data_IF_132043598088
#
_entry.id   IF_132043598088
#
_cell.length_a   1.000
_cell.length_b   1.000
_cell.length_c   1.000
_cell.angle_alpha   90.00
_cell.angle_beta   90.00
_cell.angle_gamma   90.00
#
_symmetry.space_group_name_H-M   'P 1'
#
loop_
_entity.id
_entity.type
_entity.pdbx_description
1 polymer ?
2 non-polymer ?
3 water ?
#
# COMPACT_ATOMS: atom_id res chain seq x y z
N UNK A 6 -26.61 -6.00 13.06
CA UNK A 6 -25.46 -5.20 13.47
C UNK A 6 -25.63 -3.73 13.06
N UNK A 7 -25.51 -2.81 14.05
CA UNK A 7 -25.65 -1.36 13.82
C UNK A 7 -24.29 -0.68 13.64
N UNK A 8 -24.15 0.06 12.51
CA UNK A 8 -22.94 0.80 12.13
C UNK A 8 -22.74 1.95 13.13
N UNK A 9 -21.70 1.82 13.96
CA UNK A 9 -21.37 2.79 15.00
C UNK A 9 -20.48 3.92 14.49
N UNK A 10 -19.49 3.59 13.64
CA UNK A 10 -18.55 4.56 13.09
C UNK A 10 -18.56 4.56 11.55
N UNK A 11 -18.58 5.75 10.90
CA UNK A 11 -18.57 5.79 9.43
C UNK A 11 -17.24 5.34 8.81
N UNK A 12 -17.32 4.80 7.57
CA UNK A 12 -16.18 4.31 6.79
C UNK A 12 -15.09 5.37 6.66
N UNK A 13 -15.45 6.64 6.38
CA UNK A 13 -14.51 7.76 6.24
C UNK A 13 -13.62 7.95 7.49
N UNK A 14 -14.21 7.79 8.69
CA UNK A 14 -13.49 7.92 9.97
C UNK A 14 -12.56 6.74 10.22
N UNK A 15 -12.99 5.53 9.81
CA UNK A 15 -12.19 4.30 9.94
C UNK A 15 -11.00 4.33 9.00
N UNK A 16 -11.20 4.84 7.78
CA UNK A 16 -10.12 4.98 6.79
C UNK A 16 -9.09 5.98 7.32
N UNK A 17 -9.56 7.15 7.79
CA UNK A 17 -8.72 8.20 8.38
C UNK A 17 -8.00 7.67 9.61
N UNK A 18 -8.69 6.85 10.43
CA UNK A 18 -8.09 6.24 11.62
C UNK A 18 -6.96 5.29 11.22
N UNK A 19 -7.21 4.37 10.27
CA UNK A 19 -6.15 3.50 9.75
C UNK A 19 -5.00 4.32 9.13
N UNK A 20 -5.33 5.39 8.36
CA UNK A 20 -4.33 6.28 7.76
C UNK A 20 -3.43 6.94 8.81
N UNK A 21 -4.01 7.36 9.98
CA UNK A 21 -3.24 8.00 11.06
C UNK A 21 -2.19 7.06 11.66
N UNK A 22 -2.35 5.73 11.47
CA UNK A 22 -1.38 4.73 11.95
C UNK A 22 -0.13 4.71 11.03
N UNK A 23 -0.19 5.42 9.89
CA UNK A 23 0.90 5.50 8.93
C UNK A 23 1.91 6.57 9.36
N UNK A 24 3.12 6.12 9.73
CA UNK A 24 4.23 6.98 10.14
C UNK A 24 5.52 6.62 9.41
N UNK A 25 5.92 7.52 8.49
CA UNK A 25 7.17 7.33 7.74
C UNK A 25 8.42 7.79 8.50
CA UNK A 48 12.38 -3.50 5.97
C UNK A 48 11.47 -3.57 7.20
N UNK A 49 10.72 -2.47 7.48
CA UNK A 49 9.78 -2.35 8.61
C UNK A 49 8.65 -3.38 8.57
N UNK A 50 8.12 -3.74 9.74
CA UNK A 50 7.05 -4.70 9.88
C UNK A 50 6.20 -4.31 11.10
N UNK A 51 4.88 -3.98 10.98
CA UNK A 51 4.04 -4.01 9.76
C UNK A 51 4.42 -2.88 8.82
N UNK A 52 4.51 -3.19 7.52
CA UNK A 52 4.88 -2.24 6.47
C UNK A 52 3.64 -1.49 5.99
N UNK A 53 3.85 -0.55 5.07
CA UNK A 53 2.86 0.29 4.42
C UNK A 53 1.78 -0.54 3.69
N UNK A 54 2.19 -1.64 3.01
CA UNK A 54 1.24 -2.50 2.29
C UNK A 54 0.28 -3.21 3.27
N UNK A 55 0.75 -3.56 4.48
CA UNK A 55 -0.09 -4.15 5.57
C UNK A 55 -1.11 -3.12 6.03
N UNK A 56 -0.67 -1.85 6.18
CA UNK A 56 -1.57 -0.77 6.59
C UNK A 56 -2.53 -0.33 5.47
N UNK A 57 -2.10 -0.47 4.21
CA UNK A 57 -2.94 -0.15 3.04
C UNK A 57 -4.04 -1.21 2.91
N UNK A 58 -3.76 -2.47 3.30
CA UNK A 58 -4.74 -3.56 3.32
C UNK A 58 -5.79 -3.24 4.42
N UNK A 59 -5.33 -2.85 5.62
CA UNK A 59 -6.24 -2.47 6.70
C UNK A 59 -7.14 -1.28 6.27
N UNK A 60 -6.58 -0.30 5.52
CA UNK A 60 -7.32 0.88 5.04
C UNK A 60 -8.39 0.47 4.02
N UNK A 61 -8.08 -0.58 3.23
CA UNK A 61 -8.95 -1.19 2.24
C UNK A 61 -10.13 -1.85 2.96
N UNK A 62 -9.83 -2.67 4.00
CA UNK A 62 -10.82 -3.33 4.85
C UNK A 62 -11.70 -2.26 5.52
N UNK A 63 -11.09 -1.12 5.94
CA UNK A 63 -11.80 -0.01 6.59
C UNK A 63 -12.82 0.65 5.62
N UNK A 64 -12.44 0.79 4.34
CA UNK A 64 -13.28 1.39 3.30
C UNK A 64 -14.48 0.51 2.95
N UNK A 65 -14.32 -0.82 3.10
CA UNK A 65 -15.35 -1.82 2.84
C UNK A 65 -16.26 -2.05 4.08
N UNK A 66 -16.02 -1.28 5.15
CA UNK A 66 -16.79 -1.29 6.38
C UNK A 66 -16.50 -2.41 7.36
N UNK A 67 -15.28 -2.98 7.33
CA UNK A 67 -14.91 -4.09 8.21
C UNK A 67 -14.89 -3.79 9.71
N UNK A 68 -14.69 -2.52 10.10
CA UNK A 68 -14.47 -2.15 11.49
C UNK A 68 -15.50 -1.29 12.24
N UNK A 69 -16.48 -0.73 11.54
CA UNK A 69 -17.45 0.19 12.16
C UNK A 69 -18.52 -0.37 13.07
N UNK A 70 -18.59 -1.70 13.26
CA UNK A 70 -19.63 -2.37 14.06
C UNK A 70 -19.23 -2.78 15.49
N UNK A 71 -17.98 -2.46 15.92
CA UNK A 71 -17.47 -2.77 17.28
C UNK A 71 -17.28 -1.47 18.05
N UNK A 72 -17.90 -1.34 19.23
CA UNK A 72 -17.79 -0.16 20.10
C UNK A 72 -16.30 0.11 20.43
N UNK A 73 -15.59 -0.99 20.76
CA UNK A 73 -14.19 -1.01 21.18
C UNK A 73 -13.20 -1.32 20.04
N UNK A 74 -13.67 -1.32 18.78
CA UNK A 74 -12.87 -1.57 17.57
C UNK A 74 -12.05 -2.89 17.70
N UNK A 75 -12.72 -3.92 18.22
CA UNK A 75 -12.20 -5.27 18.44
C UNK A 75 -11.54 -5.86 17.16
N UNK A 76 -12.25 -5.82 16.02
CA UNK A 76 -11.74 -6.38 14.75
C UNK A 76 -10.44 -5.69 14.29
N UNK A 77 -10.42 -4.34 14.31
CA UNK A 77 -9.29 -3.50 13.94
C UNK A 77 -8.10 -3.83 14.84
N UNK A 78 -8.32 -3.93 16.16
CA UNK A 78 -7.25 -4.28 17.10
C UNK A 78 -6.72 -5.71 16.86
N UNK A 79 -7.61 -6.67 16.48
CA UNK A 79 -7.22 -8.05 16.15
C UNK A 79 -6.30 -8.02 14.94
N UNK A 80 -6.69 -7.31 13.88
CA UNK A 80 -5.90 -7.19 12.65
C UNK A 80 -4.50 -6.69 12.90
N UNK A 81 -4.35 -5.67 13.77
CA UNK A 81 -3.05 -5.13 14.14
C UNK A 81 -2.25 -6.20 14.89
N UNK A 82 -2.84 -6.86 15.91
CA UNK A 82 -2.13 -7.87 16.70
C UNK A 82 -1.69 -9.03 15.84
N UNK A 83 -2.54 -9.42 14.89
CA UNK A 83 -2.23 -10.51 13.97
C UNK A 83 -1.06 -10.16 13.05
N UNK A 84 -0.98 -8.90 12.55
CA UNK A 84 0.12 -8.45 11.67
C UNK A 84 1.39 -8.45 12.51
N UNK A 85 1.29 -7.93 13.75
CA UNK A 85 2.45 -7.87 14.64
C UNK A 85 2.96 -9.28 15.02
N UNK A 86 2.06 -10.22 15.33
CA UNK A 86 2.43 -11.63 15.64
C UNK A 86 3.13 -12.28 14.41
N UNK A 87 2.70 -11.88 13.20
CA UNK A 87 3.29 -12.35 11.95
C UNK A 87 4.72 -11.80 11.78
N UNK A 88 4.94 -10.50 12.15
CA UNK A 88 6.24 -9.82 12.12
C UNK A 88 7.19 -10.58 13.05
N UNK A 89 6.72 -10.85 14.28
CA UNK A 89 7.53 -11.57 15.27
C UNK A 89 7.93 -12.96 14.77
N UNK A 90 6.98 -13.72 14.17
CA UNK A 90 7.27 -15.06 13.67
C UNK A 90 8.40 -15.07 12.64
N UNK A 91 8.33 -14.15 11.67
CA UNK A 91 9.29 -14.11 10.58
C UNK A 91 10.60 -13.39 10.90
N UNK A 92 10.60 -12.41 11.83
CA UNK A 92 11.84 -11.68 12.14
C UNK A 92 12.55 -12.08 13.45
N UNK A 93 11.94 -12.98 14.23
CA UNK A 93 12.47 -13.41 15.52
C UNK A 93 11.91 -12.53 16.64
N UNK A 94 11.92 -13.03 17.89
CA UNK A 94 11.36 -12.31 19.04
C UNK A 94 12.25 -11.20 19.61
N UNK A 95 13.57 -11.30 19.39
CA UNK A 95 14.56 -10.32 19.84
C UNK A 95 15.17 -9.62 18.64
N UNK A 96 15.53 -8.36 18.84
CA UNK A 96 16.14 -7.51 17.81
C UNK A 96 15.36 -6.25 17.54
N UNK A 97 15.88 -5.42 16.62
CA UNK A 97 15.28 -4.14 16.22
C UNK A 97 13.94 -4.27 15.50
N UNK A 98 13.80 -5.28 14.60
CA UNK A 98 12.57 -5.53 13.83
C UNK A 98 11.35 -5.94 14.69
N UNK A 99 11.60 -6.76 15.73
CA UNK A 99 10.57 -7.22 16.67
C UNK A 99 10.21 -6.06 17.59
N UNK A 100 11.22 -5.31 18.06
CA UNK A 100 11.05 -4.15 18.93
C UNK A 100 10.30 -3.03 18.21
N UNK A 101 10.44 -2.94 16.86
CA UNK A 101 9.73 -1.94 16.05
C UNK A 101 8.28 -2.35 15.88
N UNK A 102 8.04 -3.67 15.74
CA UNK A 102 6.71 -4.25 15.58
C UNK A 102 5.89 -4.07 16.85
N UNK A 103 6.51 -4.25 18.03
CA UNK A 103 5.84 -4.11 19.33
C UNK A 103 5.60 -2.64 19.67
N UNK A 104 6.55 -1.78 19.30
CA UNK A 104 6.48 -0.33 19.45
C UNK A 104 5.35 0.23 18.59
N UNK A 105 5.23 -0.26 17.32
CA UNK A 105 4.18 0.16 16.41
C UNK A 105 2.84 -0.17 17.05
N UNK A 106 2.67 -1.42 17.52
CA UNK A 106 1.46 -1.93 18.14
C UNK A 106 1.00 -1.05 19.30
N UNK A 107 1.90 -0.68 20.22
CA UNK A 107 1.58 0.19 21.36
C UNK A 107 1.09 1.56 20.86
N UNK A 108 1.75 2.11 19.85
CA UNK A 108 1.38 3.37 19.22
C UNK A 108 -0.05 3.29 18.60
N UNK A 109 -0.32 2.23 17.81
CA UNK A 109 -1.60 2.03 17.13
C UNK A 109 -2.76 1.83 18.12
N UNK A 110 -2.56 1.05 19.19
CA UNK A 110 -3.57 0.86 20.21
C UNK A 110 -3.93 2.21 20.87
N UNK A 111 -2.92 3.07 21.08
CA UNK A 111 -3.06 4.41 21.64
C UNK A 111 -3.96 5.28 20.79
N UNK A 112 -3.74 5.28 19.46
CA UNK A 112 -4.55 6.05 18.48
C UNK A 112 -5.98 5.51 18.38
N UNK A 113 -6.12 4.19 18.46
CA UNK A 113 -7.42 3.51 18.40
C UNK A 113 -8.21 3.87 19.65
N UNK A 114 -7.58 3.86 20.84
CA UNK A 114 -8.26 4.20 22.10
C UNK A 114 -8.61 5.68 22.20
N UNK A 115 -7.73 6.57 21.68
CA UNK A 115 -7.96 8.02 21.66
C UNK A 115 -9.12 8.30 20.74
N UNK A 116 -9.26 7.55 19.63
CA UNK A 116 -10.38 7.75 18.72
C UNK A 116 -11.72 7.47 19.49
N UNK A 117 -11.80 6.30 20.15
CA UNK A 117 -12.93 5.83 20.99
C UNK A 117 -13.23 6.87 22.09
N UNK A 118 -12.18 7.31 22.83
CA UNK A 118 -12.27 8.32 23.89
C UNK A 118 -12.82 9.63 23.31
N UNK A 119 -12.40 10.01 22.09
CA UNK A 119 -12.87 11.24 21.45
C UNK A 119 -14.35 11.16 21.06
N UNK A 120 -14.81 10.01 20.52
CA UNK A 120 -16.23 9.78 20.17
C UNK A 120 -17.13 9.83 21.41
N UNK A 121 -16.66 9.22 22.53
CA UNK A 121 -17.35 9.20 23.83
C UNK A 121 -17.43 10.61 24.46
N UNK A 122 -16.32 11.36 24.43
CA UNK A 122 -16.24 12.73 24.95
C UNK A 122 -16.90 13.79 24.07
N UNK A 123 -17.22 13.41 22.83
CA UNK A 123 -17.90 14.29 21.87
C UNK A 123 -17.00 15.27 21.15
N UNK A 124 -15.94 14.76 20.50
CA UNK A 124 -14.97 15.56 19.74
N UNK B 6 25.66 6.18 -17.28
CA UNK B 6 24.34 5.95 -17.88
C UNK B 6 23.63 7.27 -18.11
N UNK B 7 23.41 7.64 -19.39
CA UNK B 7 22.73 8.88 -19.76
C UNK B 7 21.22 8.79 -19.51
N UNK B 8 20.66 9.82 -18.87
CA UNK B 8 19.24 9.90 -18.56
C UNK B 8 18.48 10.19 -19.83
N UNK B 9 17.43 9.41 -20.08
CA UNK B 9 16.63 9.50 -21.30
C UNK B 9 15.27 10.08 -21.01
N UNK B 10 14.56 9.57 -19.98
CA UNK B 10 13.22 10.03 -19.68
C UNK B 10 13.17 10.78 -18.34
N UNK B 11 12.60 11.99 -18.30
CA UNK B 11 12.56 12.75 -17.04
C UNK B 11 11.74 12.07 -15.93
N UNK B 12 12.15 12.29 -14.66
CA UNK B 12 11.48 11.72 -13.48
C UNK B 12 9.98 12.06 -13.48
N UNK B 13 9.65 13.32 -13.77
CA UNK B 13 8.27 13.85 -13.86
C UNK B 13 7.44 12.98 -14.83
N UNK B 14 8.01 12.60 -15.97
CA UNK B 14 7.30 11.79 -16.94
C UNK B 14 7.17 10.36 -16.50
N UNK B 15 8.21 9.82 -15.85
CA UNK B 15 8.17 8.46 -15.33
C UNK B 15 7.13 8.32 -14.22
N UNK B 16 7.04 9.32 -13.34
CA UNK B 16 6.08 9.35 -12.23
C UNK B 16 4.66 9.44 -12.83
N UNK B 17 4.46 10.34 -13.83
CA UNK B 17 3.17 10.51 -14.49
C UNK B 17 2.72 9.22 -15.19
N UNK B 18 3.63 8.54 -15.86
CA UNK B 18 3.36 7.27 -16.52
C UNK B 18 2.95 6.17 -15.51
N UNK B 19 3.71 5.99 -14.43
CA UNK B 19 3.40 5.01 -13.39
C UNK B 19 2.09 5.31 -12.67
N UNK B 20 1.81 6.59 -12.36
CA UNK B 20 0.55 6.97 -11.71
C UNK B 20 -0.65 6.69 -12.61
N UNK B 21 -0.48 6.81 -13.94
CA UNK B 21 -1.55 6.54 -14.94
C UNK B 21 -1.89 5.05 -15.00
N UNK B 22 -1.10 4.18 -14.36
CA UNK B 22 -1.39 2.74 -14.32
C UNK B 22 -2.42 2.46 -13.21
N UNK B 23 -2.61 3.43 -12.30
CA UNK B 23 -3.56 3.34 -11.19
C UNK B 23 -4.88 3.88 -11.71
N UNK B 24 -5.76 2.99 -12.19
CA UNK B 24 -7.06 3.40 -12.73
C UNK B 24 -8.24 2.63 -12.13
N UNK B 25 -9.34 3.32 -11.82
N UNK B 49 -8.73 -7.40 -6.83
CA UNK B 49 -8.28 -6.35 -7.74
C UNK B 49 -6.79 -6.45 -8.08
N UNK B 50 -6.46 -6.29 -9.37
CA UNK B 50 -5.09 -6.30 -9.88
C UNK B 50 -4.79 -4.95 -10.55
N UNK B 51 -3.66 -4.27 -10.24
CA UNK B 51 -2.60 -4.64 -9.29
C UNK B 51 -2.89 -4.24 -7.86
N UNK B 52 -2.06 -4.72 -6.91
CA UNK B 52 -2.15 -4.36 -5.51
C UNK B 52 -1.69 -2.90 -5.52
N UNK B 53 -2.57 -1.98 -5.09
CA UNK B 53 -2.29 -0.53 -5.14
C UNK B 53 -0.97 -0.13 -4.41
N UNK B 54 -0.55 -0.90 -3.38
CA UNK B 54 0.70 -0.65 -2.66
C UNK B 54 1.93 -1.00 -3.52
N UNK B 55 1.77 -1.93 -4.51
CA UNK B 55 2.87 -2.28 -5.43
C UNK B 55 3.00 -1.12 -6.43
N UNK B 56 1.85 -0.49 -6.78
CA UNK B 56 1.86 0.69 -7.67
C UNK B 56 2.50 1.89 -6.98
N UNK B 57 2.27 2.06 -5.65
CA UNK B 57 2.86 3.15 -4.87
C UNK B 57 4.38 3.00 -4.85
N UNK B 58 4.88 1.75 -4.64
CA UNK B 58 6.32 1.37 -4.65
C UNK B 58 6.94 1.68 -6.03
N UNK B 59 6.25 1.36 -7.12
CA UNK B 59 6.78 1.66 -8.45
C UNK B 59 6.78 3.19 -8.70
N UNK B 60 5.75 3.92 -8.20
CA UNK B 60 5.68 5.39 -8.31
C UNK B 60 6.83 6.03 -7.52
N UNK B 61 7.21 5.43 -6.36
CA UNK B 61 8.33 5.90 -5.52
C UNK B 61 9.64 5.66 -6.27
N UNK B 62 9.77 4.49 -6.91
CA UNK B 62 10.96 4.15 -7.72
C UNK B 62 11.11 5.14 -8.89
N UNK B 63 10.00 5.47 -9.57
CA UNK B 63 9.95 6.44 -10.66
C UNK B 63 10.41 7.82 -10.17
N UNK B 64 9.92 8.24 -8.97
CA UNK B 64 10.30 9.50 -8.31
C UNK B 64 11.80 9.57 -7.98
N UNK B 65 12.40 8.39 -7.69
CA UNK B 65 13.82 8.28 -7.32
C UNK B 65 14.71 8.09 -8.57
N UNK B 66 14.11 8.13 -9.77
CA UNK B 66 14.85 8.09 -11.04
C UNK B 66 15.25 6.72 -11.55
N UNK B 67 14.64 5.65 -11.00
CA UNK B 67 14.91 4.25 -11.34
C UNK B 67 14.64 3.84 -12.80
N UNK B 68 13.63 4.44 -13.47
CA UNK B 68 13.18 4.02 -14.80
C UNK B 68 13.62 4.84 -16.05
N UNK B 69 14.28 5.98 -15.87
CA UNK B 69 14.62 6.84 -17.01
C UNK B 69 15.84 6.57 -17.86
N UNK B 70 16.56 5.47 -17.60
CA UNK B 70 17.81 5.14 -18.31
C UNK B 70 17.66 4.07 -19.37
N UNK B 71 16.52 3.40 -19.42
CA UNK B 71 16.31 2.35 -20.42
C UNK B 71 15.42 2.92 -21.51
N UNK B 72 15.88 2.92 -22.78
CA UNK B 72 15.11 3.43 -23.94
C UNK B 72 13.80 2.68 -24.05
N UNK B 73 13.86 1.37 -23.77
CA UNK B 73 12.71 0.49 -23.89
C UNK B 73 12.01 0.27 -22.56
N UNK B 74 12.39 1.06 -21.54
CA UNK B 74 11.80 1.03 -20.20
C UNK B 74 11.75 -0.39 -19.63
N UNK B 75 12.87 -1.11 -19.78
CA UNK B 75 13.01 -2.51 -19.35
C UNK B 75 12.88 -2.66 -17.85
N UNK B 76 13.44 -1.74 -17.03
CA UNK B 76 13.32 -1.79 -15.56
C UNK B 76 11.86 -1.68 -15.10
N UNK B 77 11.09 -0.75 -15.68
CA UNK B 77 9.67 -0.54 -15.38
C UNK B 77 8.86 -1.81 -15.75
N UNK B 78 9.08 -2.32 -16.97
CA UNK B 78 8.42 -3.51 -17.49
C UNK B 78 8.60 -4.71 -16.55
N UNK B 79 9.82 -4.89 -15.98
CA UNK B 79 10.10 -5.96 -15.02
C UNK B 79 9.22 -5.74 -13.77
N UNK B 80 9.05 -4.47 -13.32
CA UNK B 80 8.24 -4.14 -12.16
C UNK B 80 6.74 -4.37 -12.42
N UNK B 81 6.26 -4.14 -13.64
CA UNK B 81 4.87 -4.47 -14.02
C UNK B 81 4.66 -6.00 -13.92
N UNK B 82 5.62 -6.79 -14.47
CA UNK B 82 5.57 -8.24 -14.48
C UNK B 82 5.60 -8.84 -13.05
N UNK B 83 6.39 -8.24 -12.14
CA UNK B 83 6.44 -8.64 -10.72
C UNK B 83 5.05 -8.34 -10.06
N UNK B 84 4.44 -7.17 -10.39
CA UNK B 84 3.10 -6.72 -9.93
C UNK B 84 2.04 -7.74 -10.32
N UNK B 85 2.01 -8.10 -11.63
CA UNK B 85 1.12 -9.09 -12.21
C UNK B 85 1.32 -10.46 -11.51
N UNK B 86 2.59 -10.86 -11.23
CA UNK B 86 2.92 -12.11 -10.52
C UNK B 86 2.30 -12.12 -9.12
N UNK B 87 2.25 -10.95 -8.44
CA UNK B 87 1.65 -10.87 -7.10
C UNK B 87 0.14 -11.04 -7.14
N UNK B 88 -0.48 -10.73 -8.30
CA UNK B 88 -1.93 -10.84 -8.49
C UNK B 88 -2.45 -12.25 -8.77
N UNK B 89 -1.59 -13.18 -9.25
CA UNK B 89 -2.02 -14.54 -9.55
C UNK B 89 -2.54 -15.28 -8.30
N UNK B 90 -2.18 -14.79 -7.09
CA UNK B 90 -2.64 -15.34 -5.81
C UNK B 90 -4.15 -15.08 -5.61
CA UNK B 99 -7.16 -15.03 -13.62
C UNK B 99 -7.09 -13.96 -14.70
N UNK B 100 -8.28 -13.53 -15.19
CA UNK B 100 -8.42 -12.51 -16.24
C UNK B 100 -7.87 -11.13 -15.84
N UNK B 101 -8.00 -10.76 -14.54
CA UNK B 101 -7.55 -9.49 -13.98
C UNK B 101 -6.05 -9.20 -14.24
N UNK B 102 -5.17 -10.16 -13.89
CA UNK B 102 -3.72 -10.06 -14.09
C UNK B 102 -3.36 -9.84 -15.57
N UNK B 103 -4.02 -10.58 -16.50
CA UNK B 103 -3.85 -10.48 -17.95
C UNK B 103 -4.38 -9.15 -18.50
N UNK B 104 -5.56 -8.70 -18.00
CA UNK B 104 -6.18 -7.41 -18.37
C UNK B 104 -5.24 -6.26 -17.98
N UNK B 105 -4.67 -6.30 -16.76
CA UNK B 105 -3.75 -5.26 -16.29
C UNK B 105 -2.44 -5.28 -17.08
N UNK B 106 -1.83 -6.47 -17.28
CA UNK B 106 -0.56 -6.63 -18.00
C UNK B 106 -0.62 -5.98 -19.38
N UNK B 107 -1.67 -6.32 -20.17
CA UNK B 107 -1.92 -5.79 -21.51
C UNK B 107 -2.18 -4.28 -21.47
N UNK B 108 -2.99 -3.78 -20.51
CA UNK B 108 -3.25 -2.34 -20.39
C UNK B 108 -1.96 -1.58 -20.03
N UNK B 109 -1.16 -2.13 -19.10
CA UNK B 109 0.06 -1.50 -18.62
C UNK B 109 1.15 -1.49 -19.67
N UNK B 110 1.34 -2.62 -20.39
CA UNK B 110 2.37 -2.71 -21.44
C UNK B 110 2.00 -1.86 -22.64
N UNK B 111 0.69 -1.70 -22.89
CA UNK B 111 0.18 -0.82 -23.94
C UNK B 111 0.50 0.63 -23.64
N UNK B 112 0.25 1.10 -22.38
CA UNK B 112 0.56 2.47 -21.94
C UNK B 112 2.06 2.80 -22.06
N UNK B 113 2.91 1.86 -21.62
CA UNK B 113 4.37 1.99 -21.66
C UNK B 113 4.89 2.08 -23.08
N UNK B 114 4.39 1.19 -23.98
CA UNK B 114 4.76 1.18 -25.39
C UNK B 114 4.27 2.42 -26.13
N UNK B 115 3.04 2.91 -25.80
CA UNK B 115 2.45 4.13 -26.37
C UNK B 115 3.40 5.30 -26.07
N UNK B 116 3.80 5.47 -24.79
CA UNK B 116 4.74 6.49 -24.30
C UNK B 116 6.06 6.45 -25.13
N UNK B 117 6.69 5.26 -25.24
CA UNK B 117 7.93 5.05 -26.02
C UNK B 117 7.74 5.51 -27.47
N UNK B 118 6.66 5.03 -28.11
CA UNK B 118 6.33 5.37 -29.50
C UNK B 118 6.24 6.88 -29.70
N UNK B 119 5.48 7.56 -28.82
CA UNK B 119 5.30 9.02 -28.86
C UNK B 119 6.64 9.73 -28.72
N UNK B 120 7.53 9.21 -27.83
CA UNK B 120 8.86 9.74 -27.57
C UNK B 120 9.81 9.66 -28.79
N UNK B 121 9.54 8.72 -29.72
CA UNK B 121 10.32 8.54 -30.96
C UNK B 121 9.75 9.41 -32.11
N UNK B 122 8.46 9.24 -32.42
CA UNK B 122 7.78 9.97 -33.48
X LIG C 1 -6.97 8.91 4.70
X LIG D 1 11.64 15.37 -14.12
X LIG E 1 16.32 -0.16 -22.94
X LIG F 1 14.75 14.27 -14.29
X LIG G 1 17.32 14.93 -12.12
X LIG H 1 6.24 -2.49 -7.28
X LIG I 1 -7.16 -5.83 -14.42
#
# INVERSE_FOLDING_TARGET
>A
GMSQNRQLLYPREEMVSLVRSLDRPQENGLFSQDVLLQYPELAESYTKVCPNRCDLATAADRAAKGAYGYDVQLTTLKEDIRLMVNNCILFNGAEGAYADAARTFEKFAMGKIDAYISQKVGGRRL
>B
GMSQNRQLLYPREEMVSLVRSLDRPQENGLFSQDVLLQYPELAESYTKVCPNRCDLATAADRAAKGAYGYDVQLTTLKEDIRLMVNNCILFNGAEGAYADAARTFEKFAMGKIDAYISQKVGGRRL
>C hetero
1 UNX UNK
>D hetero
1 UNX UNK
>E hetero
1 UNX UNK
>F hetero
1 UNX UNK
>G hetero
1 UNX UNK
>H hetero
1 UNX UNK
>I hetero
1 UNX UNK
#
